data_IF_859333492608
#
_entry.id   IF_859333492608
#
_cell.length_a   1.000
_cell.length_b   1.000
_cell.length_c   1.000
_cell.angle_alpha   90.00
_cell.angle_beta   90.00
_cell.angle_gamma   90.00
#
_symmetry.space_group_name_H-M   'P 1'
#
loop_
_entity.id
_entity.type
_entity.pdbx_description
1 polymer ?
#
# COMPACT_ATOMS: atom_id res chain seq x y z
N UNK A 1 -11.16 15.46 17.29
CA UNK A 1 -9.99 14.76 17.96
C UNK A 1 -9.76 13.67 17.19
N UNK A 2 -8.06 14.07 17.32
CA UNK A 2 -7.04 13.21 16.19
C UNK A 2 -7.51 11.77 16.58
N UNK A 3 -7.32 10.81 15.05
CA UNK A 3 -7.47 9.43 15.29
C UNK A 3 -6.79 8.88 16.45
N UNK A 4 -5.68 9.84 16.32
CA UNK A 4 -4.22 9.44 17.22
C UNK A 4 -4.51 10.05 18.38
N UNK A 5 -5.41 10.15 19.20
CA UNK A 5 -5.65 11.40 20.10
C UNK A 5 -6.89 10.49 21.12
N UNK A 6 -6.95 9.23 20.57
CA UNK A 6 -7.74 8.17 21.24
C UNK A 6 -6.88 8.07 22.64
N UNK A 7 -7.28 8.09 23.80
CA UNK A 7 -6.56 7.85 24.81
C UNK A 7 -6.40 6.66 25.06
N UNK A 8 -5.17 5.75 25.14
CA UNK A 8 -4.55 4.62 24.98
C UNK A 8 -5.42 4.01 26.27
N UNK A 9 -6.12 4.32 27.30
CA UNK A 9 -6.16 4.11 28.56
C UNK A 9 -7.60 3.29 28.71
N UNK A 10 -8.09 3.01 27.83
CA UNK A 10 -9.70 2.38 27.97
C UNK A 10 -9.74 0.67 27.17
N UNK A 11 -8.74 0.83 26.46
CA UNK A 11 -9.03 -0.42 25.73
C UNK A 11 -7.56 -1.41 25.86
N UNK A 12 -7.66 -2.34 26.98
CA UNK A 12 -7.21 -3.38 27.63
C UNK A 12 -6.65 -4.54 26.75
N UNK A 13 -7.58 -4.71 25.30
CA UNK A 13 -7.00 -5.85 25.05
C UNK A 13 -6.11 -5.40 23.59
N UNK A 14 -5.25 -6.05 23.45
CA UNK A 14 -4.29 -6.06 22.37
C UNK A 14 -4.08 -6.86 21.66
N UNK A 15 -4.62 -7.15 20.10
CA UNK A 15 -4.18 -8.20 19.25
C UNK A 15 -2.67 -8.38 19.27
N UNK A 16 -1.76 -9.80 19.46
CA UNK A 16 -0.07 -9.84 19.17
C UNK A 16 0.13 -10.14 17.72
N UNK A 17 -0.47 -9.87 16.66
CA UNK A 17 -0.25 -10.12 15.40
C UNK A 17 -0.96 -10.62 14.53
N UNK A 18 -0.58 -11.29 13.39
CA UNK A 18 -1.24 -12.24 12.74
C UNK A 18 -1.11 -13.55 12.97
N UNK A 19 -2.19 -14.48 13.58
CA UNK A 19 -2.38 -15.83 14.06
C UNK A 19 -2.40 -16.57 12.60
N UNK A 20 -3.46 -16.08 11.64
CA UNK A 20 -3.07 -17.13 10.42
C UNK A 20 -3.94 -16.15 9.63
N UNK A 21 -3.80 -16.53 8.44
CA UNK A 21 -4.63 -16.35 6.86
C UNK A 21 -5.35 -17.61 6.50
N UNK A 22 -6.49 -17.64 5.79
CA UNK A 22 -7.09 -18.82 4.87
C UNK A 22 -7.87 -18.24 3.75
N UNK A 23 -7.93 -19.38 3.05
CA UNK A 23 -8.58 -19.12 1.71
C UNK A 23 -8.33 -20.98 1.03
N UNK A 24 -9.78 -20.47 0.38
CA UNK A 24 -10.15 -21.80 -0.48
C UNK A 24 -9.42 -22.05 -1.50
N UNK A 25 -9.53 -23.53 -1.81
CA UNK A 25 -8.22 -24.30 -2.80
C UNK A 25 -8.86 -24.72 -3.80
N UNK A 26 -9.19 -25.08 -4.79
CA UNK A 26 -9.87 -26.23 -5.55
C UNK A 26 -8.33 -26.82 -6.45
N UNK A 27 -7.31 -26.48 -6.66
CA UNK A 27 -6.39 -27.03 -7.05
C UNK A 27 -5.34 -27.67 -5.42
N UNK A 28 -5.52 -28.64 -5.34
CA UNK A 28 -4.97 -29.18 -3.65
C UNK A 28 -3.45 -29.61 -4.10
N UNK A 29 -3.12 -30.17 -5.07
CA UNK A 29 -2.01 -30.73 -5.44
C UNK A 29 -1.36 -29.54 -5.73
N UNK A 30 -1.40 -28.74 -6.68
CA UNK A 30 -0.47 -27.81 -6.94
C UNK A 30 -0.19 -26.68 -5.83
N UNK A 31 -1.32 -26.51 -4.98
CA UNK A 31 -1.11 -25.75 -3.67
C UNK A 31 -0.34 -26.41 -3.11
N UNK A 32 -0.28 -27.42 -2.66
CA UNK A 32 0.55 -28.01 -1.75
C UNK A 32 1.72 -27.85 -2.07
N UNK A 33 2.09 -28.36 -3.43
CA UNK A 33 3.78 -28.36 -4.58
C UNK A 33 3.99 -27.04 -4.27
N UNK A 34 3.31 -25.81 -4.79
CA UNK A 34 3.62 -24.38 -4.53
C UNK A 34 4.12 -23.78 -3.20
N UNK A 35 3.48 -24.32 -2.03
CA UNK A 35 3.74 -23.69 -0.52
C UNK A 35 4.89 -24.53 0.02
N UNK A 36 4.72 -25.48 -0.57
CA UNK A 36 5.84 -26.60 -0.04
C UNK A 36 6.95 -26.63 -0.49
N UNK A 37 7.01 -26.41 -1.87
CA UNK A 37 8.09 -27.18 -2.81
C UNK A 37 8.56 -25.67 -3.63
N UNK A 38 7.78 -24.55 -3.82
CA UNK A 38 8.24 -23.13 -3.97
C UNK A 38 8.63 -22.57 -3.47
N UNK A 39 7.84 -22.43 -2.90
CA UNK A 39 8.37 -21.65 -1.38
C UNK A 39 8.71 -21.75 -0.43
N UNK A 40 9.10 -23.23 0.22
CA UNK A 40 9.90 -23.87 1.04
C UNK A 40 9.07 -24.01 2.60
N UNK A 41 7.61 -23.17 2.98
CA UNK A 41 7.12 -23.20 3.56
C UNK A 41 6.59 -25.00 4.20
N UNK A 42 7.06 -25.47 5.48
CA UNK A 42 6.51 -26.46 6.01
C UNK A 42 5.04 -26.54 5.90
N UNK A 43 4.70 -27.52 5.31
CA UNK A 43 3.52 -28.33 6.17
C UNK A 43 3.40 -28.76 7.55
N UNK A 44 2.40 -28.10 8.70
CA UNK A 44 2.57 -28.13 9.96
C UNK A 44 1.26 -28.76 10.10
N UNK A 45 0.32 -28.78 10.39
CA UNK A 45 -0.87 -28.87 10.35
C UNK A 45 -2.20 -29.61 9.07
N UNK A 46 -2.48 -30.65 9.62
CA UNK A 46 -4.07 -30.50 8.64
C UNK A 46 -5.01 -31.33 9.48
N UNK A 47 -6.22 -30.57 9.56
CA UNK A 47 -7.42 -30.61 10.07
C UNK A 47 -8.76 -31.73 8.61
N UNK A 48 -9.12 -32.72 9.05
CA UNK A 48 -10.10 -33.22 8.34
C UNK A 48 -11.49 -33.17 8.87
N UNK A 49 -12.25 -32.75 8.42
CA UNK A 49 -13.89 -32.60 9.02
C UNK A 49 -14.70 -32.93 7.86
N UNK A 50 -16.28 -33.47 8.69
CA UNK A 50 -17.19 -33.47 7.97
C UNK A 50 -17.68 -31.87 7.95
N UNK A 51 -18.43 -31.31 6.85
CA UNK A 51 -19.38 -29.53 6.26
C UNK A 51 -19.62 -29.29 7.70
N UNK A 52 -19.43 -28.88 8.42
CA UNK A 52 -20.71 -28.14 9.04
C UNK A 52 -21.24 -26.73 9.02
N UNK A 53 -22.02 -26.33 9.79
CA UNK A 53 -23.17 -24.95 9.50
C UNK A 53 -24.03 -25.65 8.43
N UNK A 54 -24.43 -24.43 7.25
CA UNK A 54 -25.32 -24.63 6.72
C UNK A 54 -25.57 -26.23 6.08
N UNK A 55 -26.55 -26.61 6.06
CA UNK A 55 -26.63 -28.07 4.63
C UNK A 55 -25.84 -28.26 3.65
N UNK A 56 -25.63 -27.00 3.17
CA UNK A 56 -24.86 -26.86 1.63
C UNK A 56 -23.63 -26.83 1.80
N UNK A 57 -22.61 -27.08 2.51
CA UNK A 57 -21.29 -26.71 3.42
C UNK A 57 -20.55 -28.32 3.36
N UNK A 58 -19.92 -28.76 1.98
CA UNK A 58 -19.15 -29.80 1.31
C UNK A 58 -18.12 -30.15 2.72
N UNK A 59 -18.14 -31.43 2.79
CA UNK A 59 -16.68 -32.24 3.69
C UNK A 59 -15.36 -31.52 2.95
N UNK A 60 -14.73 -31.15 3.68
CA UNK A 60 -13.11 -30.67 3.49
C UNK A 60 -12.04 -30.75 4.71
N UNK A 61 -10.74 -30.60 4.08
CA UNK A 61 -8.86 -30.64 4.02
C UNK A 61 -9.34 -29.09 4.78
N UNK A 62 -8.32 -28.66 5.70
CA UNK A 62 -8.00 -27.54 6.26
C UNK A 62 -6.70 -27.65 6.78
N UNK A 63 -5.97 -27.45 5.95
CA UNK A 63 -4.43 -27.41 6.04
C UNK A 63 -3.21 -25.81 6.06
N UNK A 64 -2.60 -25.95 6.68
CA UNK A 64 -1.52 -25.02 7.10
C UNK A 64 -0.22 -24.93 6.93
N UNK A 65 0.39 -24.36 6.71
CA UNK A 65 2.11 -24.14 6.19
C UNK A 65 2.39 -23.15 7.18
N UNK A 66 3.40 -22.99 7.80
CA UNK A 66 4.42 -22.49 8.67
C UNK A 66 4.84 -20.78 7.61
N UNK A 67 4.17 -19.78 7.84
CA UNK A 67 4.95 -18.86 7.00
C UNK A 67 5.90 -17.85 7.92
N UNK A 68 6.74 -18.40 9.35
CA UNK A 68 7.25 -17.59 10.33
C UNK A 68 6.61 -16.93 11.16
N UNK A 69 7.44 -16.46 12.14
CA UNK A 69 7.27 -15.92 13.33
C UNK A 69 6.06 -16.24 14.09
N UNK A 70 5.71 -17.77 13.80
CA UNK A 70 4.30 -18.71 14.17
C UNK A 70 2.78 -18.10 13.80
N UNK A 71 3.60 -17.76 12.56
CA UNK A 71 1.80 -17.27 11.84
C UNK A 71 1.68 -18.08 10.84
N UNK A 72 0.76 -18.70 10.36
CA UNK A 72 -0.14 -19.53 9.21
C UNK A 72 -0.79 -18.86 7.92
N UNK A 73 -0.14 -19.74 7.39
CA UNK A 73 -1.11 -19.24 5.90
C UNK A 73 -1.98 -20.89 5.44
N UNK A 74 -3.03 -20.64 5.41
CA UNK A 74 -3.88 -22.26 5.41
C UNK A 74 -4.73 -22.29 4.21
N UNK A 75 -5.41 -23.25 4.10
CA UNK A 75 -5.99 -23.59 2.75
C UNK A 75 -7.19 -24.35 3.22
N UNK A 76 -8.53 -24.18 2.67
CA UNK A 76 -9.66 -25.13 2.73
C UNK A 76 -9.77 -25.95 1.52
N UNK A 77 -9.84 -27.18 1.31
CA UNK A 77 -10.29 -27.78 -0.23
C UNK A 77 -11.43 -28.83 0.38
N UNK A 78 -12.64 -27.52 -0.38
CA UNK A 78 -13.64 -28.30 -0.38
C UNK A 78 -14.11 -29.34 -1.26
N UNK A 79 -14.42 -31.18 -0.27
CA UNK A 79 -14.62 -32.04 -1.43
C UNK A 79 -15.61 -31.55 -2.14
N UNK A 80 -15.01 -32.17 -3.77
CA UNK A 80 -15.95 -32.07 -4.90
C UNK A 80 -16.42 -30.55 -5.12
N UNK A 81 -16.53 -29.53 -4.84
CA UNK A 81 -16.02 -28.31 -5.56
C UNK A 81 -15.05 -28.31 -6.29
N UNK A 82 -15.41 -26.80 -7.06
CA UNK A 82 -15.44 -26.52 -8.21
C UNK A 82 -14.46 -25.37 -8.23
N UNK A 83 -13.52 -24.79 -9.04
CA UNK A 83 -13.11 -23.41 -9.09
C UNK A 83 -14.30 -22.49 -9.64
N UNK A 84 -14.14 -21.45 -8.44
CA UNK A 84 -15.29 -20.41 -9.02
C UNK A 84 -15.27 -19.69 -10.57
N UNK A 85 -16.02 -19.37 -11.25
CA UNK A 85 -16.13 -18.88 -12.27
C UNK A 85 -15.44 -17.11 -12.47
N UNK A 86 -15.60 -16.48 -11.32
CA UNK A 86 -15.06 -15.43 -10.93
C UNK A 86 -13.51 -15.54 -10.97
N UNK A 87 -13.04 -15.96 -10.93
CA UNK A 87 -11.29 -16.81 -10.20
C UNK A 87 -10.93 -17.35 -11.77
N UNK A 88 -11.04 -18.74 -12.10
CA UNK A 88 -11.53 -18.91 -13.46
C UNK A 88 -10.20 -17.86 -14.38
N UNK A 89 -8.93 -18.22 -14.49
CA UNK A 89 -7.63 -17.84 -15.25
C UNK A 89 -7.13 -16.78 -14.65
N UNK A 90 -7.44 -16.40 -13.64
CA UNK A 90 -6.36 -15.39 -12.88
C UNK A 90 -5.44 -16.18 -12.19
N UNK A 91 -4.71 -17.42 -12.07
CA UNK A 91 -3.70 -17.65 -11.94
C UNK A 91 -2.60 -17.74 -13.33
N UNK A 92 -2.99 -17.24 -14.18
CA UNK A 92 -2.30 -16.36 -15.78
C UNK A 92 -2.06 -15.38 -15.41
N UNK A 93 -2.68 -14.75 -15.17
CA UNK A 93 -2.68 -12.95 -15.27
C UNK A 93 -1.26 -12.60 -14.54
N UNK A 94 -0.83 -11.06 -15.52
CA UNK A 94 0.39 -10.88 -15.53
C UNK A 94 0.24 -10.20 -13.81
N UNK A 95 1.70 -10.78 -13.18
CA UNK A 95 1.86 -9.90 -11.46
C UNK A 95 1.82 -8.87 -11.46
N UNK A 96 0.44 -8.12 -12.32
CA UNK A 96 0.38 -6.35 -11.87
C UNK A 96 -1.11 -6.49 -11.54
N UNK A 97 -1.78 -5.38 -10.92
CA UNK A 97 -3.12 -5.19 -10.62
C UNK A 97 -3.68 -4.56 -11.90
N UNK A 98 -4.76 -5.79 -12.66
CA UNK A 98 -5.62 -5.34 -13.57
C UNK A 98 -7.11 -5.12 -12.95
N UNK A 99 -7.24 -5.79 -11.70
CA UNK A 99 -8.42 -5.31 -11.43
C UNK A 99 -7.79 -4.98 -9.60
N UNK A 100 -8.50 -3.82 -9.24
CA UNK A 100 -8.34 -3.34 -8.18
C UNK A 100 -9.25 -3.75 -7.05
N UNK A 101 -10.06 -4.62 -7.27
CA UNK A 101 -11.25 -5.04 -6.21
C UNK A 101 -10.46 -6.21 -5.69
N UNK A 102 -9.83 -7.50 -6.73
CA UNK A 102 -9.66 -8.47 -6.10
C UNK A 102 -7.89 -8.42 -5.66
N UNK A 103 -6.97 -7.93 -6.86
CA UNK A 103 -5.80 -6.94 -6.55
C UNK A 103 -5.36 -6.83 -5.01
N UNK A 104 -6.22 -5.76 -4.57
CA UNK A 104 -6.10 -5.28 -3.42
C UNK A 104 -6.04 -6.40 -2.76
N UNK A 105 -6.37 -7.01 -2.40
CA UNK A 105 -6.41 -8.70 -1.53
C UNK A 105 -5.05 -9.50 -1.77
N UNK A 106 -4.11 -8.88 -1.05
CA UNK A 106 -2.87 -9.74 -1.27
C UNK A 106 -2.43 -10.57 0.32
N UNK A 107 -1.54 -11.03 0.16
CA UNK A 107 -0.98 -11.61 1.12
C UNK A 107 0.63 -11.34 1.38
N UNK A 108 1.61 -10.28 1.87
CA UNK A 108 2.54 -10.13 1.95
C UNK A 108 3.66 -10.85 2.62
N UNK A 109 4.72 -10.94 2.76
CA UNK A 109 5.73 -11.99 3.74
C UNK A 109 7.04 -10.90 3.78
N UNK A 110 7.49 -10.58 4.59
CA UNK A 110 8.98 -9.74 4.83
C UNK A 110 9.88 -10.56 4.23
N UNK A 111 11.20 -10.07 3.72
CA UNK A 111 12.31 -10.19 3.86
C UNK A 111 13.19 -9.03 4.20
N UNK A 112 14.50 -9.34 4.80
CA UNK A 112 15.15 -8.29 6.07
C UNK A 112 15.57 -7.16 4.27
N UNK A 113 16.48 -8.36 3.34
CA UNK A 113 17.41 -7.12 2.69
C UNK A 113 17.00 -6.85 1.00
N UNK A 114 17.64 -6.35 0.18
CA UNK A 114 17.27 -6.20 -0.80
C UNK A 114 18.03 -7.26 -1.57
N UNK A 115 18.81 -7.94 -1.46
CA UNK A 115 19.62 -8.66 -1.82
C UNK A 115 18.62 -10.39 -1.69
N UNK A 116 18.22 -10.45 -0.33
CA UNK A 116 16.80 -11.55 -0.31
C UNK A 116 15.58 -11.13 -0.84
N UNK A 117 15.12 -9.66 -1.41
CA UNK A 117 14.00 -9.65 -2.37
C UNK A 117 14.68 -10.21 -3.84
N UNK A 118 15.52 -10.03 -4.00
CA UNK A 118 16.56 -10.49 -5.27
C UNK A 118 16.46 -11.89 -5.43
N UNK A 119 16.64 -12.27 -4.40
CA UNK A 119 17.19 -13.97 -4.17
C UNK A 119 15.98 -14.52 -4.41
N UNK A 120 14.61 -13.85 -3.72
CA UNK A 120 13.34 -15.16 -3.70
C UNK A 120 12.67 -14.56 -5.14
N UNK A 121 13.06 -13.57 -6.26
CA UNK A 121 12.42 -12.95 -7.44
C UNK A 121 13.03 -14.28 -8.57
N UNK A 122 14.65 -14.52 -7.89
CA UNK A 122 15.27 -15.67 -9.17
C UNK A 122 14.82 -17.00 -8.61
N UNK A 123 14.48 -17.19 -7.79
CA UNK A 123 14.13 -18.68 -7.39
C UNK A 123 12.79 -18.80 -7.83
N UNK A 124 11.84 -17.86 -7.96
CA UNK A 124 10.68 -18.07 -7.93
C UNK A 124 10.22 -18.40 -9.79
N UNK A 125 11.21 -17.13 -10.37
CA UNK A 125 11.17 -17.02 -11.91
C UNK A 125 12.09 -18.20 -12.10
N UNK A 126 12.95 -19.24 -11.53
CA UNK A 126 13.84 -20.25 -11.90
C UNK A 126 12.41 -21.42 -11.95
N UNK A 127 11.52 -21.50 -10.91
CA UNK A 127 10.25 -22.31 -10.78
C UNK A 127 9.48 -22.32 -11.78
N UNK A 128 9.76 -21.51 -13.15
CA UNK A 128 8.21 -20.95 -14.02
C UNK A 128 7.02 -20.22 -13.32
N UNK A 129 7.77 -19.12 -12.49
CA UNK A 129 6.38 -17.99 -11.60
C UNK A 129 6.70 -16.92 -12.22
N UNK A 130 6.18 -16.30 -12.94
CA UNK A 130 5.84 -14.77 -13.73
C UNK A 130 5.96 -14.15 -12.19
N UNK A 131 7.10 -13.09 -11.95
CA UNK A 131 7.12 -12.24 -10.66
C UNK A 131 7.19 -10.48 -11.51
N UNK A 132 6.87 -9.97 -10.70
CA UNK A 132 6.83 -8.36 -11.20
C UNK A 132 7.95 -7.92 -10.80
N UNK A 133 8.22 -6.63 -11.46
CA UNK A 133 9.39 -5.73 -11.23
C UNK A 133 9.33 -5.71 -9.97
N UNK A 134 10.48 -5.03 -9.35
CA UNK A 134 10.83 -4.59 -7.97
C UNK A 134 9.99 -3.30 -8.02
N UNK A 135 8.87 -3.13 -7.17
CA UNK A 135 7.79 -1.46 -6.80
C UNK A 135 8.84 -0.78 -5.46
N UNK A 136 8.96 0.33 -5.39
CA UNK A 136 9.10 0.51 -3.98
C UNK A 136 8.48 1.68 -4.05
N UNK A 137 7.45 1.41 -2.84
CA UNK A 137 5.43 2.05 -2.49
C UNK A 137 6.61 2.58 -1.48
N UNK A 138 6.60 4.07 -1.00
CA UNK A 138 7.29 4.60 -0.12
C UNK A 138 7.86 4.24 0.77
N UNK A 139 7.50 3.57 1.69
CA UNK A 139 8.39 2.51 2.99
C UNK A 139 8.67 1.06 2.74
N UNK A 140 8.41 0.55 1.48
CA UNK A 140 8.39 -0.59 1.20
C UNK A 140 9.07 -0.87 0.11
N UNK A 141 9.38 -1.82 -0.56
CA UNK A 141 9.82 -2.11 -1.74
C UNK A 141 9.68 -3.71 -2.06
N UNK A 142 8.72 -4.03 -3.00
CA UNK A 142 7.98 -5.34 -3.36
C UNK A 142 8.09 -5.77 -4.74
N UNK A 143 8.02 -7.10 -4.56
CA UNK A 143 7.99 -7.99 -5.68
C UNK A 143 6.71 -8.59 -5.31
N UNK A 144 5.55 -9.07 -6.63
CA UNK A 144 4.30 -9.81 -6.92
C UNK A 144 4.54 -10.75 -7.51
N UNK A 145 3.65 -11.86 -7.35
CA UNK A 145 2.99 -13.07 -8.15
C UNK A 145 1.86 -13.76 -7.88
N UNK A 146 1.63 -14.67 -8.65
CA UNK A 146 0.27 -15.29 -8.22
C UNK A 146 0.60 -17.07 -7.99
N UNK A 147 -0.34 -17.22 -6.82
CA UNK A 147 -0.35 -18.44 -6.82
C UNK A 147 -1.03 -19.53 -7.61
N UNK A 148 -0.68 -20.82 -7.36
CA UNK A 148 -1.62 -21.80 -8.24
C UNK A 148 -3.35 -21.31 -8.59
N UNK A 149 -3.93 -21.00 -7.81
CA UNK A 149 -5.11 -20.07 -7.35
C UNK A 149 -5.73 -19.09 -7.82
N UNK A 150 -4.57 -18.30 -8.24
CA UNK A 150 -4.64 -16.86 -8.53
C UNK A 150 -4.59 -15.74 -7.46
N UNK A 151 -4.43 -16.08 -6.84
CA UNK A 151 -4.17 -15.25 -5.15
C UNK A 151 -3.19 -14.54 -5.57
N UNK A 152 -3.31 -13.21 -5.05
CA UNK A 152 -2.12 -12.41 -5.37
C UNK A 152 -1.30 -12.13 -4.15
N UNK A 153 0.29 -12.46 -3.99
CA UNK A 153 0.88 -13.21 -3.27
C UNK A 153 2.20 -11.61 -3.53
N UNK A 154 3.20 -11.01 -2.19
CA UNK A 154 3.42 -10.03 -1.77
C UNK A 154 4.70 -10.96 -1.18
N UNK A 155 6.36 -10.47 -1.70
CA UNK A 155 7.99 -10.55 -1.05
C UNK A 155 8.13 -9.13 -0.93
N UNK A 156 8.09 -8.19 0.50
CA UNK A 156 8.23 -6.82 0.67
C UNK A 156 9.39 -6.96 1.76
N UNK A 157 10.28 -6.24 1.70
CA UNK A 157 11.33 -5.63 2.29
C UNK A 157 10.83 -3.84 2.97
N UNK A 158 11.22 -3.62 4.47
CA UNK A 158 11.01 -2.16 4.57
C UNK A 158 12.14 -1.63 4.14
N UNK A 159 12.13 0.08 3.53
CA UNK A 159 12.71 0.58 3.26
C UNK A 159 13.36 1.56 4.39
N UNK A 160 12.39 1.69 4.91
CA UNK A 160 12.69 2.81 6.56
C UNK A 160 11.59 1.85 7.55
N UNK A 161 11.75 2.30 8.80
CA UNK A 161 11.21 1.95 10.00
C UNK A 161 9.76 3.31 10.04
N UNK A 162 8.61 2.65 9.89
CA UNK A 162 7.65 4.11 10.70
C UNK A 162 7.99 4.67 11.72
N UNK A 163 7.71 6.00 11.53
CA UNK A 163 8.04 6.94 13.12
C UNK A 163 6.93 7.33 13.19
N UNK A 164 6.60 8.09 14.49
CA UNK A 164 5.92 9.15 15.13
C UNK A 164 4.92 9.81 14.01
N UNK A 165 5.75 10.51 13.06
CA UNK A 165 4.94 11.31 11.92
C UNK A 165 4.41 10.64 10.51
N UNK A 166 4.59 9.30 10.55
CA UNK A 166 3.85 8.81 9.62
C UNK A 166 2.22 8.12 9.94
N UNK A 167 2.48 8.35 11.27
CA UNK A 167 0.73 7.78 12.28
C UNK A 167 0.09 9.05 12.20
N UNK A 168 1.08 10.54 12.08
CA UNK A 168 0.15 11.54 12.13
C UNK A 168 -0.25 12.32 10.92
N UNK A 169 0.40 12.04 9.69
CA UNK A 169 0.17 11.96 8.52
C UNK A 169 -1.05 11.04 7.87
N UNK A 170 -0.97 9.92 8.38
CA UNK A 170 -2.17 8.81 7.89
C UNK A 170 -3.29 9.59 8.62
N UNK A 171 -3.14 9.30 9.55
CA UNK A 171 -4.42 10.13 10.47
C UNK A 171 -4.70 11.32 9.86
N UNK A 172 -4.74 12.50 9.65
CA UNK A 172 -4.83 13.68 8.95
C UNK A 172 -5.17 13.63 7.60
N UNK A 173 -5.07 12.41 6.78
CA UNK A 173 -5.38 11.88 5.41
C UNK A 173 -6.46 11.26 5.78
N UNK A 174 -6.77 10.23 6.47
CA UNK A 174 -8.01 9.81 7.02
C UNK A 174 -8.98 10.43 7.41
N UNK A 175 -8.87 11.29 7.87
CA UNK A 175 -9.94 12.41 8.69
C UNK A 175 -9.98 13.06 7.47
N UNK A 176 -9.10 14.12 7.05
CA UNK A 176 -9.56 14.52 5.80
C UNK A 176 -11.07 13.74 4.50
N UNK A 177 -10.52 12.25 4.67
CA UNK A 177 -11.31 11.60 3.76
C UNK A 177 -12.65 11.72 4.02
N UNK A 178 -12.63 10.86 5.23
CA UNK A 178 -13.97 10.71 5.76
C UNK A 178 -14.48 11.87 6.06
N UNK A 179 -14.14 13.01 6.48
CA UNK A 179 -14.90 15.00 6.86
C UNK A 179 -15.52 14.68 4.96
N UNK A 180 -15.08 14.34 4.06
CA UNK A 180 -15.16 14.60 2.50
C UNK A 180 -16.94 13.56 2.32
N UNK A 181 -16.58 12.43 2.76
CA UNK A 181 -18.01 11.15 2.70
C UNK A 181 -18.66 11.55 3.73
N UNK A 182 -18.52 12.14 4.53
CA UNK A 182 -19.68 12.25 5.76
C UNK A 182 -20.80 13.38 5.37
N UNK A 183 -19.64 14.88 5.06
CA UNK A 183 -20.61 15.80 4.46
C UNK A 183 -20.58 16.68 3.11
N UNK A 184 -20.09 16.28 2.19
CA UNK A 184 -20.33 16.08 1.07
C UNK A 184 -20.93 14.58 0.45
N UNK A 185 -20.47 14.71 -0.77
CA UNK A 185 -20.58 13.64 -1.82
C UNK A 185 -19.46 12.43 -1.87
N UNK A 186 -18.23 12.44 -0.84
CA UNK A 186 -17.47 11.66 -1.00
C UNK A 186 -16.60 12.41 -2.09
N UNK A 187 -15.06 12.16 -1.79
CA UNK A 187 -13.84 12.42 -2.92
C UNK A 187 -14.31 11.70 -4.31
N UNK A 188 -14.32 12.23 -5.18
CA UNK A 188 -13.83 11.59 -6.52
C UNK A 188 -12.83 11.39 -7.32
N UNK A 189 -11.68 12.12 -6.76
CA UNK A 189 -10.74 11.94 -7.25
C UNK A 189 -9.87 12.27 -5.66
N UNK A 190 -8.46 12.08 -6.21
CA UNK A 190 -7.19 11.80 -4.61
C UNK A 190 -7.29 13.67 -4.47
N UNK A 191 -6.52 14.82 -5.38
CA UNK A 191 -6.96 15.89 -5.16
C UNK A 191 -7.86 16.75 -4.33
N UNK A 192 -8.60 15.74 -4.43
CA UNK A 192 -10.45 16.49 -3.14
C UNK A 192 -9.58 16.12 -1.63
N UNK A 193 -9.01 15.39 -1.62
CA UNK A 193 -8.08 14.24 -0.30
C UNK A 193 -7.43 15.46 0.07
N UNK A 194 -6.19 15.67 -0.80
CA UNK A 194 -4.84 16.94 -0.77
C UNK A 194 -5.17 17.85 -0.06
N UNK A 195 -6.28 18.76 -0.76
CA UNK A 195 -6.86 20.00 -1.12
C UNK A 195 -7.69 20.38 0.37
N UNK A 196 -8.50 18.99 1.22
CA UNK A 196 -9.08 18.93 2.25
C UNK A 196 -7.79 19.05 3.35
N UNK A 197 -6.95 18.05 3.24
CA UNK A 197 -6.19 17.31 4.10
C UNK A 197 -5.06 19.40 4.38
N UNK A 198 -5.00 19.88 2.99
CA UNK A 198 -4.22 20.92 3.59
C UNK A 198 -4.75 22.11 3.91
N UNK A 199 -5.86 22.41 3.35
CA UNK A 199 -7.09 23.32 4.32
C UNK A 199 -7.04 23.01 5.70
N UNK A 200 -6.42 22.02 6.50
CA UNK A 200 -6.88 21.58 7.70
C UNK A 200 -5.52 21.99 8.25
N UNK A 201 -4.18 21.96 7.80
CA UNK A 201 -3.65 22.85 7.91
C UNK A 201 -3.08 24.33 7.54
N UNK A 202 -3.56 24.77 6.64
CA UNK A 202 -3.83 26.19 6.51
C UNK A 202 -4.26 27.56 8.22
N UNK A 203 -5.50 26.77 8.00
CA UNK A 203 -6.28 27.32 9.59
C UNK A 203 -5.32 27.02 10.14
N UNK A 204 -4.84 25.78 10.77
CA UNK A 204 -3.62 25.71 11.94
C UNK A 204 -2.25 26.29 11.91
N UNK A 205 -1.83 26.53 10.77
CA UNK A 205 -0.05 26.90 10.50
C UNK A 205 -0.34 28.75 9.48
N UNK A 206 -1.40 28.99 9.89
CA UNK A 206 -1.60 30.49 9.38
C UNK A 206 -0.95 31.15 8.08
N UNK A 207 -1.74 30.75 6.85
CA UNK A 207 -0.79 30.69 5.55
C UNK A 207 -1.40 31.52 5.17
N UNK A 208 -0.43 32.28 4.24
CA UNK A 208 -1.48 33.08 3.43
C UNK A 208 -2.18 32.66 1.97
N UNK A 209 -2.96 32.15 1.94
CA UNK A 209 -3.86 31.69 1.11
C UNK A 209 -4.18 31.38 -0.56
N UNK A 210 -3.30 33.26 -0.80
CA UNK A 210 -3.31 33.51 -2.26
C UNK A 210 -2.22 32.61 -2.56
N UNK A 211 -1.15 32.22 -2.20
CA UNK A 211 0.22 31.57 -2.33
C UNK A 211 -0.75 29.84 -2.89
N UNK A 212 0.39 29.08 -4.09
CA UNK A 212 0.28 27.81 -4.14
C UNK A 212 1.10 27.27 -3.05
N UNK A 213 0.43 26.12 -2.32
CA UNK A 213 1.38 25.66 -1.15
C UNK A 213 1.09 23.94 -1.02
N UNK A 214 2.38 23.53 -1.11
CA UNK A 214 2.78 22.23 -1.09
C UNK A 214 3.21 21.42 0.46
N UNK A 215 2.30 20.88 1.16
CA UNK A 215 3.10 20.50 2.52
C UNK A 215 4.12 19.03 2.17
N UNK A 216 5.10 19.23 2.16
CA UNK A 216 5.78 17.91 1.68
C UNK A 216 6.08 17.34 3.39
N UNK A 217 5.70 15.97 3.58
CA UNK A 217 5.91 15.60 4.71
C UNK A 217 7.58 15.03 4.82
N UNK A 218 8.15 15.12 6.17
CA UNK A 218 9.37 15.20 6.41
C UNK A 218 9.60 13.87 6.59
N UNK A 219 9.66 12.97 5.13
CA UNK A 219 10.36 11.94 4.97
C UNK A 219 11.35 11.50 3.74
N UNK A 220 12.22 10.52 4.36
CA UNK A 220 13.11 10.37 3.11
C UNK A 220 12.87 10.32 1.53
N UNK A 221 11.81 10.22 1.43
CA UNK A 221 11.31 9.70 0.22
C UNK A 221 10.86 10.76 -0.63
N UNK A 222 10.62 12.08 0.16
CA UNK A 222 9.99 13.39 -0.08
C UNK A 222 11.19 14.61 -0.39
N UNK A 223 12.22 14.25 0.00
CA UNK A 223 13.55 15.36 0.32
C UNK A 223 13.73 16.05 -1.28
N UNK A 224 13.97 15.16 -1.90
CA UNK A 224 14.34 15.80 -3.34
C UNK A 224 13.88 16.53 -3.72
N UNK A 225 12.63 16.62 -3.43
CA UNK A 225 11.27 17.42 -3.54
C UNK A 225 11.61 18.99 -2.91
N UNK A 226 12.06 18.92 -1.91
CA UNK A 226 12.54 20.26 -0.47
C UNK A 226 13.64 20.76 -1.53
N UNK A 227 14.39 19.65 -1.95
CA UNK A 227 16.39 20.40 -2.18
C UNK A 227 15.82 20.89 -3.34
N UNK A 228 14.87 20.36 -4.46
CA UNK A 228 14.46 20.74 -5.71
C UNK A 228 13.78 22.48 -5.75
N UNK A 229 12.95 22.39 -4.83
CA UNK A 229 12.03 23.60 -4.45
C UNK A 229 13.03 24.96 -3.66
N UNK A 230 14.06 24.25 -2.80
CA UNK A 230 15.21 25.67 -2.37
C UNK A 230 16.15 26.04 -3.46
N UNK A 231 16.04 25.47 -4.38
CA UNK A 231 17.11 26.15 -5.99
C UNK A 231 16.08 26.79 -6.60
N UNK A 232 14.87 27.36 -6.59
CA UNK A 232 13.63 27.68 -7.26
C UNK A 232 13.60 29.36 -6.20
N UNK A 233 14.26 30.32 -6.96
CA UNK A 233 14.19 31.74 -6.57
C UNK A 233 12.56 32.55 -5.76
N UNK A 234 11.56 31.56 -7.78
CA UNK A 234 10.31 31.73 -7.01
C UNK A 234 9.44 30.74 -6.07
N UNK A 235 10.06 30.13 -4.99
CA UNK A 235 9.94 29.26 -3.41
C UNK A 235 10.33 29.62 -2.79
N UNK A 236 9.83 29.97 -1.38
CA UNK A 236 9.76 30.05 0.00
C UNK A 236 9.32 28.44 0.58
N UNK A 237 10.55 28.27 1.34
CA UNK A 237 10.70 27.66 1.61
C UNK A 237 11.13 27.15 2.96
N UNK A 238 9.68 26.65 3.59
CA UNK A 238 9.77 26.77 5.98
C UNK A 238 9.47 25.06 6.13
N UNK A 239 10.48 25.06 7.30
CA UNK A 239 10.03 24.25 8.07
C UNK A 239 8.67 24.20 9.29
N UNK A 240 7.91 23.14 9.25
CA UNK A 240 6.80 23.68 10.00
C UNK A 240 6.04 21.94 10.82
N UNK A 241 7.02 22.04 11.32
CA UNK A 241 6.78 20.35 12.32
C UNK A 241 6.84 19.26 11.68
N UNK A 242 6.00 18.68 11.38
CA UNK A 242 5.95 17.32 10.49
C UNK A 242 6.31 17.76 8.89
N UNK A 243 5.76 18.98 8.55
CA UNK A 243 5.94 19.39 6.92
C UNK A 243 6.95 20.19 6.84
N UNK A 244 7.46 19.92 6.09
CA UNK A 244 7.94 21.69 5.10
C UNK A 244 7.38 22.08 4.36
N UNK A 245 6.72 23.18 4.01
CA UNK A 245 5.79 24.14 3.28
C UNK A 245 6.63 24.65 2.07
N UNK A 246 6.22 24.60 0.88
CA UNK A 246 6.70 24.81 -0.42
C UNK A 246 5.78 26.55 -1.03
N UNK A 247 6.14 27.28 -0.79
CA UNK A 247 5.38 28.17 -1.05
C UNK A 247 5.49 29.36 -2.26
N UNK A 248 4.77 29.04 -3.10
CA UNK A 248 4.83 30.30 -4.51
C UNK A 248 3.72 31.17 -4.57
N UNK A 249 3.85 32.35 -5.16
CA UNK A 249 3.09 33.32 -5.79
C UNK A 249 2.87 32.93 -7.11
N UNK A 250 3.80 32.01 -8.10
CA UNK A 250 3.39 31.96 -9.39
C UNK A 250 3.56 30.35 -9.90
N UNK A 251 3.31 30.19 -10.40
CA UNK A 251 3.05 28.76 -10.95
C UNK A 251 4.65 27.75 -10.73
N UNK A 252 4.65 26.35 -10.46
CA UNK A 252 5.72 25.60 -10.26
C UNK A 252 5.60 24.64 -11.06
N UNK A 253 6.98 24.08 -11.21
CA UNK A 253 6.81 22.93 -11.85
C UNK A 253 8.32 21.71 -11.71
N UNK A 254 7.75 20.54 -11.31
CA UNK A 254 9.00 19.66 -10.85
C UNK A 254 8.85 18.44 -12.06
N UNK A 255 9.96 17.67 -12.48
CA UNK A 255 10.34 16.56 -13.55
C UNK A 255 10.74 15.42 -12.60
N UNK A 256 9.92 14.61 -12.77
CA UNK A 256 10.41 13.07 -11.24
C UNK A 256 11.66 12.83 -12.17
N UNK A 257 12.29 12.62 -13.32
CA UNK A 257 13.42 12.14 -13.22
C UNK A 257 14.72 12.91 -12.78
N UNK A 258 14.20 14.32 -12.56
CA UNK A 258 15.54 15.61 -12.29
C UNK A 258 15.12 15.31 -10.35
N UNK A 259 14.16 15.04 -9.79
CA UNK A 259 13.62 14.65 -8.63
C UNK A 259 14.47 12.87 -8.18
N UNK A 260 14.44 12.43 -9.69
CA UNK A 260 15.35 10.81 -8.84
C UNK A 260 13.82 9.89 -8.55
N UNK A 261 12.94 9.98 -8.26
CA UNK A 261 11.62 9.90 -7.99
C UNK A 261 10.84 8.39 -8.60
N UNK A 262 11.10 7.35 -8.24
CA UNK A 262 10.10 5.99 -8.47
C UNK A 262 8.80 6.56 -9.03
N UNK A 263 8.30 5.56 -10.20
CA UNK A 263 7.00 5.97 -10.67
C UNK A 263 5.70 6.07 -9.35
N UNK A 264 5.55 4.66 -8.45
CA UNK A 264 5.18 4.91 -7.81
C UNK A 264 5.06 6.07 -6.06
N UNK A 265 6.50 6.26 -5.82
CA UNK A 265 5.99 7.50 -5.24
C UNK A 265 6.12 8.67 -5.52
N UNK A 266 6.46 9.10 -7.14
CA UNK A 266 6.21 10.15 -7.58
C UNK A 266 4.43 10.53 -7.69
N UNK A 267 3.48 9.43 -8.33
CA UNK A 267 2.03 9.89 -7.69
C UNK A 267 1.61 10.18 -6.48
N UNK A 268 2.10 10.10 -5.77
CA UNK A 268 1.78 10.18 -4.06
C UNK A 268 2.62 11.24 -4.05
N UNK A 269 3.34 12.34 -5.01
CA UNK A 269 4.17 13.93 -4.56
C UNK A 269 3.28 14.35 -3.63
N UNK A 270 2.15 14.63 -3.45
CA UNK A 270 1.19 15.18 -2.47
C UNK A 270 0.46 14.66 -1.62
N UNK A 271 0.99 13.20 -0.97
CA UNK A 271 0.55 12.89 0.13
C UNK A 271 0.26 13.85 1.28
N UNK A 272 1.68 14.48 1.50
CA UNK A 272 1.43 15.57 2.70
C UNK A 272 0.39 16.48 2.64
N UNK A 273 -0.26 17.26 1.17
CA UNK A 273 -1.30 18.11 1.27
C UNK A 273 -1.11 19.06 0.13
N UNK A 274 -2.15 19.63 -0.61
CA UNK A 274 -1.72 20.13 -1.72
C UNK A 274 -3.28 21.52 -1.47
N UNK A 275 -2.64 22.87 -1.39
CA UNK A 275 -3.48 23.92 -1.39
C UNK A 275 -2.84 24.39 -3.04
N UNK A 276 -3.89 24.44 -4.19
CA UNK A 276 -3.08 25.02 -5.42
C UNK A 276 -4.38 24.10 -6.55
N UNK A 277 -3.66 24.31 -7.42
CA UNK A 277 -4.43 23.89 -8.76
C UNK A 277 -3.52 23.26 -9.74
N UNK A 278 -3.54 21.52 -9.97
CA UNK A 278 -2.48 20.83 -10.68
C UNK A 278 -3.16 21.34 -11.91
N UNK A 279 -2.67 21.83 -12.84
CA UNK A 279 -2.54 22.10 -14.53
C UNK A 279 -1.93 21.30 -15.14
N UNK A 280 -1.31 20.30 -14.95
CA UNK A 280 -0.69 19.24 -15.37
C UNK A 280 -0.01 18.13 -14.19
N UNK A 281 0.04 17.14 -14.32
CA UNK A 281 0.46 15.73 -13.69
C UNK A 281 0.19 14.29 -14.70
N UNK A 282 1.18 14.65 -14.83
CA UNK A 282 1.72 12.89 -15.73
C UNK A 282 2.77 11.89 -15.45
N UNK A 283 3.08 10.73 -16.00
CA UNK A 283 3.83 10.31 -15.49
C UNK A 283 5.63 10.90 -15.24
N UNK A 284 5.92 11.80 -15.56
CA UNK A 284 7.48 12.45 -16.23
C UNK A 284 7.25 13.96 -15.40
N UNK A 285 5.84 14.79 -15.61
CA UNK A 285 6.12 15.90 -15.21
C UNK A 285 4.74 16.92 -14.47
N UNK A 286 4.90 17.53 -13.45
CA UNK A 286 4.00 17.76 -12.41
C UNK A 286 3.75 19.45 -13.02
N UNK A 287 2.68 20.20 -12.72
CA UNK A 287 2.82 21.68 -13.40
C UNK A 287 1.64 22.08 -11.86
N UNK A 288 2.02 23.25 -10.72
CA UNK A 288 0.78 23.77 -10.42
C UNK A 288 0.97 25.41 -10.10
N UNK A 289 -0.16 25.51 -9.59
CA UNK A 289 -0.57 26.88 -10.06
C UNK A 289 -1.56 27.22 -8.78
N UNK A 290 -1.36 28.66 -8.31
CA UNK A 290 -2.11 29.14 -7.21
C UNK A 290 -3.48 28.61 -7.77
N UNK A 291 -4.86 29.25 -6.73
CA UNK A 291 -6.28 29.04 -6.37
C UNK A 291 -6.62 30.47 -7.22
N UNK A 292 -7.63 30.61 -8.23
CA UNK A 292 -8.50 31.77 -8.16
C UNK A 292 -8.86 32.52 -7.24
#
# INVERSE_FOLDING_TARGET
MNMNDTPAVDLALRLRGVDHTARPTWRLKETVEFYRDVLGLPLIHTISARGWGPATHPDFLHFFFDSGNGSTIAFFHYLGSREPETLSGRSTHPPRPDDHVFDATHTAWLVDTQDELQAWKSRLEARGVDVSVETAHEVIESIYFRDPNGYFIEITRKLRSLAPLDARDAAATLEAAIELQTYSRGATCIDEIWAHKAARFGERLETDGKRLQIFVLNVPEFSTLIDAARKLETCRVEDKGDYTVISAAEPVSFERRALGMKPAVWYGLFTGGLNGRIECYDRDVVRIAPRD
#
